data_IF_932428224754
#
_entry.id   IF_932428224754
#
_cell.length_a   1.000
_cell.length_b   1.000
_cell.length_c   1.000
_cell.angle_alpha   90.00
_cell.angle_beta   90.00
_cell.angle_gamma   90.00
#
_symmetry.space_group_name_H-M   'P 1'
#
loop_
_entity.id
_entity.type
_entity.pdbx_description
1 polymer ?
#
# COMPACT_ATOMS: atom_id res chain seq x y z
N UNK A 1 2.49 -18.42 12.06
CA UNK A 1 4.16 -17.79 11.82
C UNK A 1 4.29 -16.42 12.61
N UNK A 2 5.27 -15.85 12.64
CA UNK A 2 5.77 -14.45 13.45
C UNK A 2 6.41 -13.44 12.24
N UNK A 3 5.76 -12.99 11.72
CA UNK A 3 5.43 -11.96 10.85
C UNK A 3 6.97 -10.63 11.17
N UNK A 4 7.33 -10.77 12.52
CA UNK A 4 8.04 -9.49 13.45
C UNK A 4 9.66 -9.25 12.02
N UNK A 5 9.48 -8.42 11.11
CA UNK A 5 10.67 -7.70 10.24
C UNK A 5 10.97 -6.47 10.41
N UNK A 6 12.00 -6.25 10.89
CA UNK A 6 12.56 -5.05 11.11
C UNK A 6 14.35 -4.95 10.77
N UNK A 7 14.55 -4.38 9.49
CA UNK A 7 15.27 -3.77 9.42
C UNK A 7 16.64 -2.71 9.32
N UNK A 8 17.44 -2.84 10.30
CA UNK A 8 18.31 -1.09 10.75
C UNK A 8 18.17 -0.50 9.85
N UNK A 9 17.86 -0.42 8.61
CA UNK A 9 17.61 0.92 7.29
C UNK A 9 16.03 1.46 8.19
N UNK A 10 15.36 0.78 8.62
CA UNK A 10 14.00 1.64 9.34
C UNK A 10 14.33 2.27 9.93
N UNK A 11 14.90 2.35 11.33
CA UNK A 11 15.23 3.18 11.90
C UNK A 11 16.02 4.56 11.35
N UNK A 12 17.24 4.58 10.37
CA UNK A 12 17.18 5.57 9.71
C UNK A 12 16.33 6.50 8.89
N UNK A 13 15.29 5.56 8.24
CA UNK A 13 14.13 6.27 7.99
C UNK A 13 13.26 7.19 8.92
N UNK A 14 12.86 6.44 9.65
CA UNK A 14 12.22 7.14 11.05
C UNK A 14 12.97 8.33 11.57
N UNK A 15 14.46 8.26 11.69
CA UNK A 15 15.00 9.81 11.87
C UNK A 15 14.63 10.49 10.88
N UNK A 16 15.41 10.48 9.31
CA UNK A 16 14.93 11.11 8.41
C UNK A 16 13.90 11.78 7.86
N UNK A 17 12.96 10.81 8.59
CA UNK A 17 11.17 11.43 8.90
C UNK A 17 11.15 12.81 9.80
N UNK A 18 11.59 12.27 10.79
CA UNK A 18 11.35 13.64 12.15
C UNK A 18 12.20 14.61 12.14
N UNK A 19 13.42 14.66 11.04
CA UNK A 19 14.34 15.40 10.79
C UNK A 19 13.32 16.39 9.58
N UNK A 20 13.01 16.29 8.77
CA UNK A 20 12.11 16.59 7.70
C UNK A 20 10.58 17.00 7.37
N UNK A 21 9.89 16.24 8.56
CA UNK A 21 8.27 16.69 9.09
C UNK A 21 8.46 18.13 9.49
N UNK A 22 9.39 18.74 9.83
CA UNK A 22 9.92 20.40 9.63
C UNK A 22 9.56 21.05 8.80
N UNK A 23 10.10 20.41 7.67
CA UNK A 23 10.43 21.20 6.44
C UNK A 23 9.08 21.42 5.83
N UNK A 24 8.04 20.48 5.93
CA UNK A 24 6.97 20.34 5.28
C UNK A 24 5.74 20.81 5.47
N UNK A 25 4.59 21.04 4.45
CA UNK A 25 3.48 21.57 4.75
C UNK A 25 2.45 20.57 5.19
N UNK A 26 2.32 19.35 4.13
CA UNK A 26 1.33 18.64 4.32
C UNK A 26 2.28 16.91 4.15
N UNK A 27 1.22 16.30 4.59
CA UNK A 27 2.10 14.70 4.59
C UNK A 27 0.82 13.74 3.44
N UNK A 28 1.90 13.21 2.50
CA UNK A 28 0.79 12.60 1.39
C UNK A 28 1.12 10.93 1.78
N UNK A 29 -0.26 9.94 2.65
CA UNK A 29 0.16 9.00 3.04
C UNK A 29 -0.06 7.80 2.38
N UNK A 30 0.57 7.00 1.19
CA UNK A 30 0.10 6.00 0.03
C UNK A 30 0.24 4.97 1.36
N UNK A 31 -0.92 4.42 1.16
CA UNK A 31 -1.92 3.03 1.54
C UNK A 31 -2.35 2.10 0.36
N UNK A 32 -2.17 0.74 0.84
CA UNK A 32 -2.69 -0.23 -0.27
C UNK A 32 -4.19 -0.40 0.38
N UNK A 33 -4.61 -0.15 -0.82
CA UNK A 33 -6.28 -0.14 -0.90
C UNK A 33 -7.28 -1.39 -0.48
N UNK A 34 -5.80 -2.62 -0.60
CA UNK A 34 -6.31 -3.76 -0.46
C UNK A 34 -6.05 -4.19 1.00
N UNK A 35 -5.26 -3.37 1.72
CA UNK A 35 -5.35 -3.40 3.48
C UNK A 35 -5.10 -2.14 3.78
N UNK A 36 -6.19 -1.39 4.31
CA UNK A 36 -6.44 0.26 3.81
C UNK A 36 -6.14 0.90 5.33
N UNK A 37 -5.92 -0.37 6.83
CA UNK A 37 -5.70 0.27 7.54
C UNK A 37 -4.05 -1.08 8.25
N UNK A 38 -4.28 -1.93 7.86
CA UNK A 38 -3.17 -2.75 7.76
C UNK A 38 -2.08 -2.18 7.15
N UNK A 39 -2.16 -0.98 5.73
CA UNK A 39 -0.34 -0.79 5.57
C UNK A 39 -0.52 0.34 6.20
N UNK A 40 -1.25 1.26 7.12
CA UNK A 40 -0.71 2.27 7.52
C UNK A 40 0.49 2.40 8.74
N UNK A 41 1.17 3.28 8.80
CA UNK A 41 2.38 3.41 9.64
C UNK A 41 1.74 4.12 11.46
N UNK A 42 1.48 3.31 12.06
CA UNK A 42 0.86 4.06 13.78
C UNK A 42 1.97 5.25 14.04
N UNK A 43 3.41 4.99 13.98
CA UNK A 43 4.75 6.54 14.40
C UNK A 43 4.12 7.73 13.27
N UNK A 44 3.26 7.28 11.99
CA UNK A 44 3.16 8.30 11.24
C UNK A 44 1.96 9.47 11.92
N UNK A 45 1.20 8.99 12.54
CA UNK A 45 -0.06 9.79 13.60
C UNK A 45 0.87 10.51 14.71
N UNK A 46 1.65 9.86 15.06
CA UNK A 46 2.17 10.70 16.16
C UNK A 46 3.21 11.78 15.35
N UNK A 47 3.86 11.53 14.42
CA UNK A 47 4.87 12.50 13.96
C UNK A 47 4.21 13.55 13.57
N UNK A 48 3.10 13.00 12.81
CA UNK A 48 2.23 14.23 11.69
C UNK A 48 1.39 14.95 12.52
N UNK A 49 0.65 14.60 13.39
CA UNK A 49 -0.04 15.24 14.45
C UNK A 49 -0.65 16.85 14.06
N UNK A 50 -0.13 17.39 14.09
CA UNK A 50 -0.56 18.95 13.59
C UNK A 50 0.03 19.37 12.06
N UNK A 51 -0.13 18.00 10.93
CA UNK A 51 0.21 18.27 9.71
C UNK A 51 -0.83 18.07 9.18
N UNK A 52 -1.24 18.33 8.16
CA UNK A 52 -2.78 18.25 6.97
C UNK A 52 -2.41 16.41 6.28
N UNK A 53 -3.43 16.09 6.23
CA UNK A 53 -2.72 14.40 6.07
C UNK A 53 -3.73 13.66 4.65
N UNK A 54 -3.08 13.93 3.80
CA UNK A 54 -3.96 13.13 2.86
C UNK A 54 -3.49 11.91 2.69
N UNK A 55 -4.56 10.97 2.73
CA UNK A 55 -4.47 9.60 2.49
C UNK A 55 -4.82 8.88 0.73
N UNK A 56 -4.30 8.39 0.15
CA UNK A 56 -4.16 7.83 -0.77
C UNK A 56 -3.82 6.67 -0.91
N UNK A 57 -5.34 6.28 -0.98
CA UNK A 57 -5.64 4.84 -1.47
C UNK A 57 -5.02 4.13 -2.89
N UNK A 58 -3.92 3.71 -3.14
CA UNK A 58 -3.12 3.38 -4.43
C UNK A 58 -3.49 1.67 -4.42
N UNK A 59 -3.80 1.51 -5.77
CA UNK A 59 -3.76 0.54 -6.20
C UNK A 59 -5.18 0.51 -5.96
N UNK A 60 -6.26 1.21 -6.03
CA UNK A 60 -7.43 0.83 -5.94
C UNK A 60 -8.40 -0.09 -6.90
N UNK A 61 -7.90 -0.20 -7.90
CA UNK A 61 -8.08 -1.33 -9.06
C UNK A 61 -7.58 -2.36 -9.03
N UNK A 62 -7.39 -2.62 -7.66
CA UNK A 62 -6.77 -4.12 -7.28
C UNK A 62 -7.73 -4.54 -5.69
N UNK A 63 -8.19 -3.33 -5.71
CA UNK A 63 -9.44 -3.58 -4.33
C UNK A 63 -10.56 -3.60 -4.44
N UNK A 64 -11.60 -4.33 -3.71
CA UNK A 64 -12.90 -3.96 -3.83
C UNK A 64 -13.57 -2.92 -3.93
N UNK A 65 -14.52 -2.54 -5.03
CA UNK A 65 -14.80 -1.13 -4.62
C UNK A 65 -15.67 -0.86 -4.02
N UNK A 66 -16.86 -1.73 -3.55
CA UNK A 66 -17.50 -1.58 -2.47
C UNK A 66 -16.69 -1.02 -0.96
N UNK A 67 -15.61 -1.66 -0.93
CA UNK A 67 -14.32 -1.21 0.01
C UNK A 67 -13.54 -0.18 -0.29
N UNK A 68 -13.76 0.30 -1.19
CA UNK A 68 -12.53 1.44 -1.39
C UNK A 68 -13.59 2.63 -0.87
N UNK A 69 -14.98 2.59 -1.43
CA UNK A 69 -15.64 3.72 -0.93
C UNK A 69 -16.04 3.87 0.41
N UNK A 70 -16.05 2.69 1.56
CA UNK A 70 -16.29 2.75 2.59
C UNK A 70 -15.09 3.24 3.22
N UNK A 71 -14.05 2.87 3.34
CA UNK A 71 -12.64 2.76 3.58
C UNK A 71 -12.56 4.39 3.58
N UNK A 72 -12.97 5.07 2.52
CA UNK A 72 -12.48 6.10 1.58
C UNK A 72 -13.69 7.18 2.65
N UNK A 73 -14.87 6.62 3.05
CA UNK A 73 -16.00 7.28 3.99
C UNK A 73 -14.64 7.36 5.52
N UNK A 74 -14.76 6.48 5.89
CA UNK A 74 -14.41 6.07 7.49
C UNK A 74 -13.20 6.93 7.63
N UNK A 75 -12.53 6.93 6.42
CA UNK A 75 -11.26 8.02 6.90
C UNK A 75 -11.44 9.26 6.30
N UNK A 76 -12.71 10.02 5.59
CA UNK A 76 -12.77 11.13 5.46
C UNK A 76 -13.66 11.63 7.28
N UNK A 77 -14.23 10.57 7.69
CA UNK A 77 -14.93 11.05 9.11
C UNK A 77 -14.34 11.10 9.81
N UNK A 78 -12.55 10.44 10.33
CA UNK A 78 -11.12 10.76 10.87
C UNK A 78 -10.94 12.04 10.58
N UNK A 79 -11.64 13.09 9.44
CA UNK A 79 -10.63 13.90 9.14
C UNK A 79 -9.66 14.46 8.39
N UNK A 80 -9.46 12.88 7.61
CA UNK A 80 -8.30 13.25 6.22
C UNK A 80 -9.12 13.44 4.85
N UNK A 81 -7.71 13.93 4.53
CA UNK A 81 -8.29 14.09 2.98
C UNK A 81 -8.25 12.69 2.05
N UNK A 82 -8.83 12.74 1.21
CA UNK A 82 -8.85 10.80 0.60
C UNK A 82 -8.81 10.90 -0.45
N UNK A 83 -7.76 10.52 -1.54
CA UNK A 83 -7.69 9.84 -3.10
C UNK A 83 -7.74 8.73 -2.87
N UNK A 84 -8.54 8.07 -4.06
CA UNK A 84 -8.47 6.99 -5.07
C UNK A 84 -7.69 7.25 -5.72
N UNK A 85 -6.61 6.25 -6.13
CA UNK A 85 -5.49 6.07 -7.06
C UNK A 85 -5.50 4.58 -7.51
N UNK A 86 -4.42 4.78 -8.59
CA UNK A 86 -3.78 3.85 -9.62
C UNK A 86 -2.67 4.46 -9.65
N UNK A 87 -1.59 4.54 -9.13
CA UNK A 87 -0.36 5.39 -9.79
C UNK A 87 -0.19 4.38 -10.98
N UNK A 88 -0.16 3.18 -11.48
CA UNK A 88 0.40 2.74 -12.83
C UNK A 88 -0.24 3.36 -14.25
N UNK A 89 -1.26 3.47 -13.78
CA UNK A 89 -2.35 4.06 -15.04
C UNK A 89 -2.41 5.80 -14.47
N UNK A 90 -2.23 5.84 -13.87
CA UNK A 90 -2.31 7.54 -13.33
C UNK A 90 -3.89 7.67 -13.18
N UNK A 91 -4.92 6.99 -13.02
CA UNK A 91 -6.19 7.07 -12.80
C UNK A 91 -6.04 7.95 -10.69
N UNK A 92 -6.81 8.84 -11.14
CA UNK A 92 -7.01 9.73 -9.78
C UNK A 92 -5.85 10.67 -9.79
N UNK A 93 -4.88 10.47 -10.27
CA UNK A 93 -3.65 11.14 -9.69
C UNK A 93 -3.95 12.42 -9.80
N UNK A 94 -4.58 13.02 -10.89
CA UNK A 94 -4.86 14.54 -11.28
C UNK A 94 -5.57 15.18 -10.07
N UNK A 95 -6.42 14.33 -9.58
CA UNK A 95 -7.19 14.56 -8.20
C UNK A 95 -6.52 14.69 -7.22
N UNK A 96 -5.37 14.62 -6.76
CA UNK A 96 -4.56 14.93 -5.96
C UNK A 96 -4.04 16.50 -5.66
N UNK A 97 -4.10 17.36 -6.78
CA UNK A 97 -3.71 18.57 -6.94
C UNK A 97 -4.61 19.41 -6.06
N UNK A 98 -5.57 19.10 -6.58
CA UNK A 98 -6.75 20.41 -6.37
C UNK A 98 -6.77 19.81 -4.84
N UNK A 99 -6.79 18.67 -4.53
CA UNK A 99 -7.22 18.43 -2.56
C UNK A 99 -6.04 18.75 -1.96
N UNK A 100 -4.73 18.87 -2.44
CA UNK A 100 -3.58 20.01 -1.81
C UNK A 100 -3.85 21.21 -2.04
N UNK A 101 -4.20 21.77 -2.82
CA UNK A 101 -4.53 23.06 -2.63
C UNK A 101 -6.04 23.64 -1.63
N UNK A 102 -7.02 22.68 -1.82
CA UNK A 102 -8.06 22.76 -0.33
C UNK A 102 -7.49 22.93 1.24
N UNK A 103 -7.12 21.44 0.83
CA UNK A 103 -6.55 21.22 2.08
C UNK A 103 -5.82 22.33 2.91
N UNK A 104 -4.72 23.04 2.06
CA UNK A 104 -3.78 23.98 2.50
C UNK A 104 -4.16 25.71 2.54
N UNK A 105 -5.46 25.41 2.13
CA UNK A 105 -5.67 26.55 1.73
C UNK A 105 -5.47 28.05 2.93
N UNK A 106 -6.13 27.42 4.21
CA UNK A 106 -6.00 28.26 5.54
C UNK A 106 -4.48 28.68 5.16
N UNK A 107 -3.65 27.80 5.04
CA UNK A 107 -2.30 28.66 5.41
C UNK A 107 -1.43 29.20 3.73
N UNK A 108 -1.96 29.02 3.44
CA UNK A 108 -1.79 29.78 1.55
C UNK A 108 -2.34 31.08 1.78
N UNK A 109 -3.23 31.30 2.23
CA UNK A 109 -3.91 32.56 2.96
C UNK A 109 -3.25 33.19 3.62
N UNK A 110 -2.65 32.59 5.08
CA UNK A 110 -2.11 33.02 6.48
C UNK A 110 -0.85 33.51 5.66
N UNK A 111 0.26 32.77 4.69
CA UNK A 111 1.34 33.40 4.67
C UNK A 111 1.11 34.42 3.40
N UNK A 112 0.52 34.31 2.42
CA UNK A 112 0.03 35.44 1.66
C UNK A 112 -0.30 36.60 2.59
N UNK A 113 -1.02 36.70 3.79
CA UNK A 113 -1.19 37.86 4.58
C UNK A 113 0.15 38.25 5.20
N UNK A 114 1.25 37.28 5.26
CA UNK A 114 2.54 37.46 5.88
C UNK A 114 3.46 38.36 4.82
N UNK A 115 2.70 38.58 3.55
CA UNK A 115 3.72 39.36 2.36
C UNK A 115 4.13 37.67 1.58
N UNK A 116 4.60 36.74 2.23
CA UNK A 116 4.84 35.76 1.29
C UNK A 116 4.12 35.41 0.39
N UNK A 117 4.98 35.50 -0.64
CA UNK A 117 4.08 35.10 -2.45
C UNK A 117 4.97 34.16 -3.01
N UNK A 118 4.25 33.28 -3.37
CA UNK A 118 4.66 32.10 -4.80
C UNK A 118 5.36 31.05 -3.88
N UNK A 119 5.58 30.93 -2.56
CA UNK A 119 5.70 29.70 -2.00
C UNK A 119 5.42 28.69 -2.26
N UNK A 120 5.92 27.11 -3.31
CA UNK A 120 5.20 26.05 -2.96
C UNK A 120 5.06 25.35 -1.64
N UNK A 121 3.79 24.62 -1.50
CA UNK A 121 3.48 23.77 -0.75
C UNK A 121 4.70 22.34 -0.83
N UNK A 122 4.88 22.31 0.35
CA UNK A 122 5.98 21.23 0.65
C UNK A 122 5.11 20.05 0.76
N UNK A 123 5.10 18.52 0.53
CA UNK A 123 4.40 17.69 0.71
C UNK A 123 5.84 16.54 0.95
N UNK A 124 5.60 15.67 2.06
CA UNK A 124 6.35 14.48 1.94
C UNK A 124 5.62 13.26 1.57
N UNK A 125 5.71 12.68 0.73
CA UNK A 125 5.40 10.94 0.54
C UNK A 125 5.72 9.99 1.21
N UNK A 126 4.55 9.51 2.38
CA UNK A 126 4.97 8.39 3.54
C UNK A 126 4.30 6.86 2.95
N UNK A 127 4.76 6.30 3.42
CA UNK A 127 3.78 4.59 3.38
C UNK A 127 5.18 3.46 3.70
N UNK A 128 4.65 2.56 3.54
CA UNK A 128 4.97 0.78 3.96
C UNK A 128 5.56 0.96 2.15
N UNK A 129 7.03 -0.16 2.54
CA UNK A 129 7.39 -0.80 1.42
C UNK A 129 6.51 -1.12 0.51
N UNK A 130 6.77 -1.29 -0.83
CA UNK A 130 5.67 -1.75 -2.19
C UNK A 130 4.26 -1.37 -2.16
N UNK A 131 4.15 0.12 -1.20
CA UNK A 131 2.84 0.85 -1.48
C UNK A 131 2.71 1.47 -2.78
N UNK A 132 3.73 1.45 -3.28
CA UNK A 132 4.10 2.07 -4.22
C UNK A 132 4.26 3.88 -4.47
N UNK A 133 4.82 4.31 -3.74
CA UNK A 133 5.63 5.64 -3.64
C UNK A 133 6.03 6.45 -4.42
N UNK A 134 7.04 5.71 -5.16
CA UNK A 134 8.30 6.37 -6.45
C UNK A 134 7.08 5.97 -7.61
N UNK A 135 6.18 5.18 -7.33
CA UNK A 135 5.44 5.33 -8.78
C UNK A 135 4.10 6.45 -8.68
N UNK A 136 4.10 6.56 -7.83
CA UNK A 136 2.97 7.44 -7.88
C UNK A 136 3.49 9.24 -7.57
N UNK A 137 4.92 9.42 -7.29
CA UNK A 137 5.40 10.29 -7.49
C UNK A 137 5.98 10.45 -9.17
N UNK A 138 6.63 9.16 -9.80
CA UNK A 138 6.67 9.34 -10.90
C UNK A 138 5.31 10.01 -11.66
N UNK A 139 4.34 9.63 -11.84
CA UNK A 139 3.02 9.45 -11.86
C UNK A 139 2.67 11.27 -12.00
N UNK A 140 2.68 11.61 -10.79
CA UNK A 140 2.46 12.66 -10.41
C UNK A 140 3.36 13.86 -10.82
N UNK A 141 4.17 13.60 -10.91
CA UNK A 141 5.66 14.07 -11.94
C UNK A 141 5.36 14.37 -13.11
N UNK A 142 4.71 13.35 -13.77
CA UNK A 142 4.70 13.16 -15.15
C UNK A 142 5.70 13.15 -16.05
N UNK A 143 6.99 12.88 -14.94
CA UNK A 143 8.46 12.11 -15.34
C UNK A 143 8.76 11.23 -14.64
N UNK A 144 9.79 10.16 -14.98
CA UNK A 144 10.61 9.45 -14.20
C UNK A 144 11.54 10.02 -13.28
N UNK A 145 11.29 10.83 -12.45
CA UNK A 145 12.20 10.96 -11.28
C UNK A 145 12.78 10.28 -10.60
N UNK A 146 12.04 9.13 -10.26
CA UNK A 146 12.37 8.09 -9.12
C UNK A 146 12.84 6.52 -9.62
N UNK A 147 13.67 5.65 -9.19
CA UNK A 147 13.97 4.77 -9.42
C UNK A 147 12.51 3.85 -9.20
N UNK A 148 11.85 3.28 -10.23
CA UNK A 148 11.04 1.88 -9.52
C UNK A 148 11.51 0.70 -9.77
N UNK A 149 11.37 0.22 -8.82
CA UNK A 149 11.59 -1.50 -8.54
C UNK A 149 10.98 -1.82 -6.80
N UNK A 150 10.88 -3.16 -7.31
CA UNK A 150 10.07 -3.78 -6.09
C UNK A 150 10.65 -4.30 -4.63
N UNK A 151 11.99 -4.10 -4.63
CA UNK A 151 12.63 -4.80 -3.70
C UNK A 151 12.99 -2.87 -2.70
N UNK A 152 12.56 -3.20 -1.48
CA UNK A 152 13.18 -2.59 -0.53
C UNK A 152 14.02 -1.81 -0.34
N UNK A 153 14.11 -0.20 -0.67
CA UNK A 153 15.89 0.23 -0.20
C UNK A 153 16.00 0.69 -1.12
N UNK A 154 15.28 1.62 -2.43
CA UNK A 154 16.03 1.64 -3.65
C UNK A 154 16.07 3.44 -3.47
N UNK A 155 15.80 3.97 -2.62
CA UNK A 155 15.76 5.62 -2.96
C UNK A 155 17.16 6.00 -2.21
N UNK A 156 17.37 6.85 -2.86
CA UNK A 156 19.28 7.80 -2.53
C UNK A 156 18.82 9.27 -2.24
N UNK A 157 18.86 9.13 -0.89
CA UNK A 157 19.04 10.83 -0.36
C UNK A 157 17.99 11.82 0.20
N UNK A 158 18.04 13.10 0.52
CA UNK A 158 16.99 14.10 0.50
C UNK A 158 16.67 14.71 -0.88
N UNK A 159 16.30 14.25 -1.77
CA UNK A 159 15.73 15.45 -2.83
C UNK A 159 14.00 15.80 -2.83
N UNK A 160 14.24 16.97 -3.21
CA UNK A 160 12.84 17.73 -3.71
C UNK A 160 12.90 17.50 -4.72
N UNK A 161 11.54 17.10 -5.32
CA UNK A 161 10.61 16.89 -6.66
C UNK A 161 9.70 17.76 -7.02
N UNK A 162 9.65 18.84 -7.93
CA UNK A 162 9.25 19.92 -8.32
C UNK A 162 8.08 19.53 -9.06
N UNK A 163 6.65 19.36 -8.57
CA UNK A 163 5.32 18.68 -9.30
C UNK A 163 5.15 20.42 -10.52
N UNK A 164 5.00 20.93 -9.89
CA UNK A 164 5.00 22.34 -10.51
C UNK A 164 4.99 23.92 -9.78
N UNK A 165 4.50 24.63 -10.22
CA UNK A 165 4.65 26.14 -9.27
C UNK A 165 4.27 26.07 -7.81
N UNK A 166 3.39 25.51 -7.69
CA UNK A 166 2.84 25.17 -6.20
C UNK A 166 2.80 24.86 -5.75
N UNK A 167 3.17 22.63 -5.94
CA UNK A 167 3.95 22.00 -4.79
C UNK A 167 5.67 21.52 -5.41
N UNK A 168 6.09 21.35 -4.64
CA UNK A 168 7.26 20.55 -4.01
C UNK A 168 7.09 18.99 -3.33
N UNK A 169 7.36 17.64 -4.27
CA UNK A 169 7.56 16.63 -2.93
C UNK A 169 8.62 16.35 -2.26
N UNK A 170 8.85 15.66 -1.30
CA UNK A 170 9.83 15.38 -0.34
C UNK A 170 9.82 13.49 -0.65
N UNK A 171 11.20 12.82 -1.35
CA UNK A 171 10.57 11.38 -1.51
C UNK A 171 11.57 10.56 -0.48
N UNK A 172 11.07 10.17 0.53
CA UNK A 172 11.03 8.96 1.77
C UNK A 172 10.86 7.62 1.16
N UNK A 173 12.18 6.76 2.05
CA UNK A 173 12.14 5.67 1.96
C UNK A 173 11.20 4.83 2.66
N UNK A 174 10.58 4.01 2.20
CA UNK A 174 9.18 3.25 2.75
C UNK A 174 9.54 2.78 4.28
N UNK A 175 8.86 3.14 5.09
CA UNK A 175 9.45 2.86 6.53
C UNK A 175 8.01 1.75 7.17
N UNK A 176 8.65 0.55 7.15
CA UNK A 176 7.40 -0.36 8.77
C UNK A 176 8.36 0.16 9.84
N UNK A 177 6.90 0.01 11.34
CA UNK A 177 7.06 -0.41 12.06
C UNK A 177 7.69 -1.40 12.44
N UNK A 178 8.45 -1.33 14.03
CA UNK A 178 9.14 -2.01 14.57
C UNK A 178 8.30 -3.12 14.88
N UNK A 179 7.13 -3.39 15.44
CA UNK A 179 6.39 -4.44 16.27
C UNK A 179 4.77 -4.47 15.36
N UNK A 180 4.30 -5.45 15.09
CA UNK A 180 3.35 -5.80 14.80
C UNK A 180 2.47 -6.16 16.23
N UNK A 181 1.65 -5.50 17.29
CA UNK A 181 0.85 -6.27 18.50
C UNK A 181 -0.02 -7.38 17.60
N UNK A 182 -0.41 -6.97 16.24
CA UNK A 182 -1.37 -7.78 15.72
C UNK A 182 -1.19 -8.81 14.50
N UNK A 183 -0.87 -10.50 14.81
CA UNK A 183 -0.49 -10.86 13.61
C UNK A 183 -0.99 -11.16 12.49
N UNK A 184 -2.16 -10.52 12.53
CA UNK A 184 -3.58 -10.30 11.34
C UNK A 184 -3.07 -9.59 10.72
N UNK A 185 -2.29 -8.45 10.73
CA UNK A 185 -1.41 -6.85 10.48
C UNK A 185 -0.57 -7.64 9.23
N UNK A 186 0.50 -8.37 10.17
CA UNK A 186 1.58 -9.41 9.48
C UNK A 186 1.05 -9.97 8.70
N UNK A 187 0.62 -10.87 8.44
CA UNK A 187 -0.36 -11.83 7.47
C UNK A 187 -0.80 -10.68 6.34
N UNK A 188 -1.80 -9.83 6.33
CA UNK A 188 -1.83 -9.17 5.48
C UNK A 188 -0.95 -8.17 4.60
N UNK A 189 0.10 -7.68 5.65
CA UNK A 189 1.59 -6.92 5.14
C UNK A 189 1.87 -8.02 3.95
N UNK A 190 2.40 -9.37 4.20
CA UNK A 190 2.72 -10.53 3.49
C UNK A 190 2.03 -10.74 2.48
N UNK A 191 0.94 -11.13 2.20
CA UNK A 191 -0.33 -11.53 1.13
C UNK A 191 -0.26 -10.50 0.45
N UNK A 192 0.17 -8.78 0.83
CA UNK A 192 -0.06 -7.71 -0.11
C UNK A 192 1.45 -7.51 -0.77
N UNK A 193 2.27 -8.34 -0.63
CA UNK A 193 3.65 -8.58 -0.71
C UNK A 193 4.81 -7.11 -0.18
N UNK A 194 4.61 -6.95 0.54
CA UNK A 194 5.12 -5.79 1.62
C UNK A 194 6.30 -6.13 1.97
N UNK A 195 5.97 -7.47 2.68
CA UNK A 195 7.19 -7.64 3.58
C UNK A 195 7.90 -9.12 2.31
N UNK A 196 9.09 -9.49 3.03
CA UNK A 196 9.74 -10.16 1.60
C UNK A 196 9.52 -11.52 1.70
N UNK A 197 9.12 -12.38 0.38
CA UNK A 197 8.41 -13.59 0.69
C UNK A 197 9.96 -14.82 1.18
N UNK A 198 10.86 -14.55 1.03
CA UNK A 198 12.52 -15.57 1.16
C UNK A 198 12.07 -15.77 3.11
N UNK A 199 11.47 -14.93 3.82
CA UNK A 199 11.18 -14.87 5.63
C UNK A 199 9.66 -15.84 5.75
N UNK A 200 9.01 -16.14 4.78
CA UNK A 200 7.56 -16.41 5.08
C UNK A 200 7.16 -17.92 4.68
N UNK A 201 6.50 -18.77 5.52
CA UNK A 201 5.77 -20.02 5.10
C UNK A 201 4.75 -19.32 3.92
N UNK A 202 4.92 -19.78 2.56
CA UNK A 202 4.25 -19.23 1.68
C UNK A 202 2.99 -20.38 1.88
N UNK A 203 2.97 -21.37 1.95
CA UNK A 203 1.89 -22.49 1.73
C UNK A 203 0.74 -21.69 3.27
N UNK A 204 1.33 -21.94 4.32
CA UNK A 204 0.54 -21.34 5.33
C UNK A 204 -0.37 -19.73 5.52
N UNK A 205 0.48 -19.02 4.42
CA UNK A 205 -0.45 -17.87 4.07
C UNK A 205 -0.82 -17.65 3.10
N UNK A 206 -0.79 -18.58 1.99
CA UNK A 206 -1.80 -19.29 1.14
C UNK A 206 -3.01 -19.87 1.77
N UNK A 207 -2.99 -20.34 2.63
CA UNK A 207 -4.33 -21.03 3.36
C UNK A 207 -4.88 -19.84 4.31
N UNK A 208 -4.46 -18.80 4.59
CA UNK A 208 -4.83 -17.95 5.04
C UNK A 208 -5.62 -17.08 4.28
N UNK A 209 -4.73 -17.41 3.36
CA UNK A 209 -5.58 -16.16 2.09
C UNK A 209 -7.16 -16.65 1.58
N UNK A 210 -6.89 -18.38 1.50
CA UNK A 210 -8.20 -19.55 0.92
C UNK A 210 -9.30 -18.78 2.02
N UNK A 211 -8.92 -18.86 3.26
CA UNK A 211 -9.86 -18.99 4.33
C UNK A 211 -10.77 -17.35 4.07
N UNK A 212 -9.80 -16.31 3.87
CA UNK A 212 -10.84 -15.36 3.73
C UNK A 212 -11.47 -14.85 2.33
N UNK A 213 -10.50 -15.84 1.13
CA UNK A 213 -11.30 -15.39 0.21
C UNK A 213 -13.31 -16.35 0.43
N UNK A 214 -12.88 -17.33 0.67
CA UNK A 214 -14.00 -18.58 0.83
C UNK A 214 -15.23 -17.77 1.56
N UNK A 215 -14.64 -16.95 2.66
CA UNK A 215 -15.14 -16.65 3.72
C UNK A 215 -16.28 -14.99 3.33
N UNK A 216 -15.45 -14.06 2.55
CA UNK A 216 -15.58 -13.03 2.14
C UNK A 216 -15.97 -12.74 0.28
N UNK A 217 -15.53 -13.63 -0.01
CA UNK A 217 -15.79 -13.66 -1.99
C UNK A 217 -16.09 -14.76 -2.43
N UNK A 218 -16.90 -15.50 -1.93
CA UNK A 218 -17.98 -16.66 -2.06
C UNK A 218 -17.96 -16.69 -3.48
N UNK A 219 -17.39 -18.30 -4.37
CA UNK A 219 -17.40 -18.36 -5.55
C UNK A 219 -15.74 -17.83 -6.36
N UNK A 220 -15.28 -16.96 -5.89
CA UNK A 220 -14.19 -16.60 -6.85
C UNK A 220 -13.44 -17.21 -7.07
N UNK A 221 -13.07 -18.48 -6.14
CA UNK A 221 -12.12 -19.52 -6.44
C UNK A 221 -12.42 -20.40 -7.55
N UNK A 222 -14.03 -20.91 -7.49
CA UNK A 222 -15.08 -21.36 -8.63
C UNK A 222 -14.41 -20.97 -9.69
N UNK A 223 -14.67 -19.51 -10.15
CA UNK A 223 -14.57 -18.55 -11.28
C UNK A 223 -12.69 -18.74 -11.91
N UNK A 224 -12.12 -18.77 -11.05
CA UNK A 224 -10.79 -18.65 -11.29
C UNK A 224 -9.78 -20.19 -11.25
N UNK A 225 -10.68 -21.11 -10.87
CA UNK A 225 -9.74 -22.22 -10.70
C UNK A 225 -10.53 -23.38 -10.96
N UNK A 226 -11.86 -22.89 -10.83
CA UNK A 226 -12.90 -24.42 -11.13
C UNK A 226 -12.73 -25.08 -10.06
N UNK A 227 -12.49 -24.39 -9.05
CA UNK A 227 -12.27 -24.91 -7.51
C UNK A 227 -13.74 -25.54 -6.58
N UNK A 228 -14.24 -26.07 -6.30
CA UNK A 228 -14.78 -26.19 -5.26
C UNK A 228 -14.56 -25.66 -3.83
N UNK A 229 -15.17 -24.79 -3.65
CA UNK A 229 -14.97 -23.27 -2.43
C UNK A 229 -15.13 -25.01 -0.95
N UNK A 230 -14.59 -24.69 0.25
CA UNK A 230 -14.96 -25.63 1.09
C UNK A 230 -14.24 -24.39 2.21
N UNK A 231 -14.17 -24.83 3.83
CA UNK A 231 -14.34 -25.13 4.88
C UNK A 231 -12.34 -25.71 5.06
N UNK A 232 -12.15 -26.86 4.33
CA UNK A 232 -10.65 -27.39 4.20
C UNK A 232 -10.17 -26.51 2.73
N UNK A 233 -9.19 -25.39 3.48
CA UNK A 233 -8.28 -24.66 2.73
C UNK A 233 -7.15 -25.85 1.99
N UNK A 234 -6.64 -26.93 2.75
CA UNK A 234 -6.05 -27.48 1.79
C UNK A 234 -6.38 -28.36 0.77
N UNK A 235 -7.50 -28.83 0.77
CA UNK A 235 -8.16 -29.29 -0.58
C UNK A 235 -8.44 -28.28 -1.46
N UNK A 236 -9.00 -26.87 -1.09
CA UNK A 236 -9.05 -26.15 -2.24
C UNK A 236 -7.38 -25.77 -2.71
N UNK A 237 -6.21 -25.61 -1.82
CA UNK A 237 -5.19 -25.56 -2.39
C UNK A 237 -4.59 -26.86 -3.15
N UNK A 238 -5.06 -28.07 -2.95
CA UNK A 238 -5.05 -29.25 -3.76
C UNK A 238 -5.31 -28.65 -5.50
N UNK A 239 -6.48 -28.78 -5.21
CA UNK A 239 -7.33 -28.20 -6.38
C UNK A 239 -6.47 -27.76 -7.18
N UNK A 240 -6.29 -26.18 -6.98
CA UNK A 240 -5.85 -25.34 -7.32
C UNK A 240 -4.48 -25.79 -8.24
N UNK A 241 -3.47 -26.54 -7.34
CA UNK A 241 -2.17 -27.26 -7.50
C UNK A 241 -2.90 -28.09 -8.93
N UNK A 242 -3.47 -28.92 -8.81
CA UNK A 242 -4.03 -29.93 -9.96
C UNK A 242 -4.18 -28.56 -11.50
N UNK A 243 -5.13 -27.65 -11.23
CA UNK A 243 -5.52 -26.75 -12.34
C UNK A 243 -4.44 -25.82 -12.93
N UNK A 244 -3.42 -25.87 -12.03
CA UNK A 244 -2.30 -24.99 -12.57
C UNK A 244 -1.60 -26.09 -12.93
N UNK A 245 -1.28 -27.29 -13.00
CA UNK A 245 -0.55 -28.34 -13.27
C UNK A 245 0.54 -27.88 -12.44
N UNK A 246 0.78 -27.61 -11.00
CA UNK A 246 1.82 -28.04 -10.00
C UNK A 246 2.08 -29.40 -9.47
N UNK A 247 3.02 -29.86 -10.10
CA UNK A 247 3.95 -31.31 -10.11
C UNK A 247 5.24 -31.19 -9.67
N UNK A 248 5.56 -31.99 -8.81
CA UNK A 248 7.00 -32.36 -8.53
C UNK A 248 7.40 -33.64 -9.32
N UNK A 249 8.97 -34.10 -9.04
CA UNK A 249 9.70 -35.41 -9.77
C UNK A 249 8.36 -36.73 -9.31
N UNK A 250 7.79 -37.29 -9.60
CA UNK A 250 7.02 -38.51 -9.44
C UNK A 250 5.89 -38.17 -9.44
N UNK A 251 5.29 -37.07 -10.17
CA UNK A 251 3.98 -36.73 -10.33
C UNK A 251 3.26 -36.56 -8.48
N UNK A 252 3.66 -36.12 -7.80
CA UNK A 252 3.23 -35.47 -6.79
C UNK A 252 2.99 -34.09 -6.35
N UNK A 253 2.01 -33.25 -5.66
CA UNK A 253 1.25 -32.03 -6.06
C UNK A 253 2.70 -30.89 -5.41
N UNK A 254 2.89 -30.05 -6.23
CA UNK A 254 3.66 -29.04 -5.79
C UNK A 254 3.16 -27.73 -4.72
N UNK A 255 2.87 -28.22 -3.64
CA UNK A 255 2.14 -27.07 -2.34
C UNK A 255 2.85 -26.02 -3.01
N UNK A 256 4.13 -25.11 -2.97
CA UNK A 256 4.81 -24.08 -2.85
C UNK A 256 4.84 -23.48 -4.46
N UNK A 257 4.75 -24.16 -5.19
CA UNK A 257 4.50 -23.74 -6.83
C UNK A 257 2.77 -23.18 -6.41
N UNK A 258 2.04 -23.93 -6.15
CA UNK A 258 0.55 -23.67 -6.22
C UNK A 258 0.21 -22.23 -5.20
N UNK A 259 1.36 -22.06 -4.01
CA UNK A 259 0.97 -21.24 -3.38
C UNK A 259 1.65 -19.89 -3.82
N UNK A 260 2.77 -19.63 -4.45
CA UNK A 260 3.94 -18.65 -5.28
C UNK A 260 2.68 -17.80 -6.20
N UNK A 261 1.85 -19.10 -7.12
CA UNK A 261 1.11 -18.80 -7.97
C UNK A 261 -0.13 -18.21 -7.43
N UNK A 262 -0.98 -18.38 -6.53
CA UNK A 262 -2.01 -17.68 -6.02
C UNK A 262 -1.83 -16.60 -5.66
N UNK A 263 -0.70 -16.88 -4.19
CA UNK A 263 -0.38 -15.46 -4.39
C UNK A 263 -0.24 -14.04 -4.96
N UNK A 264 0.45 -14.50 -6.42
CA UNK A 264 0.97 -13.64 -7.65
C UNK A 264 -0.22 -13.51 -8.32
N UNK A 265 -1.10 -14.16 -8.51
CA UNK A 265 -2.71 -13.50 -8.96
C UNK A 265 -3.14 -13.16 -8.00
N UNK A 266 -3.48 -13.06 -6.62
CA UNK A 266 -4.18 -12.23 -5.79
C UNK A 266 -3.55 -10.74 -6.01
N UNK A 267 -1.99 -11.11 -5.92
CA UNK A 267 -1.34 -9.64 -5.52
C UNK A 267 -1.11 -9.04 -6.78
N UNK A 268 -1.52 -9.82 -8.10
CA UNK A 268 -2.09 -8.73 -9.71
C UNK A 268 -3.52 -8.53 -9.97
N UNK A 269 -4.16 -9.25 -9.18
CA UNK A 269 -5.97 -8.77 -9.24
C UNK A 269 -6.28 -9.88 -10.25
N UNK A 270 -5.84 -10.90 -10.83
CA UNK A 270 -5.78 -11.90 -11.72
C UNK A 270 -7.18 -12.84 -10.88
N UNK A 271 -7.22 -13.10 -9.86
CA UNK A 271 -8.38 -14.02 -8.71
C UNK A 271 -9.51 -13.20 -9.25
N UNK A 272 -9.41 -11.55 -8.41
CA UNK A 272 -9.89 -10.58 -8.77
C UNK A 272 -9.49 -9.21 -7.62
N UNK A 273 -10.73 -8.25 -7.58
CA UNK A 273 -10.45 -7.30 -7.20
C UNK A 273 -11.07 -7.64 -5.46
N UNK A 274 -9.98 -7.69 -4.56
CA UNK A 274 -10.20 -8.10 -3.21
C UNK A 274 -9.51 -7.43 -1.97
N UNK A 275 -9.68 -6.84 -0.92
CA UNK A 275 -10.21 -5.94 0.37
C UNK A 275 -9.79 -6.94 0.82
N UNK A 276 -8.77 -7.36 2.06
CA UNK A 276 -8.40 -8.19 2.65
C UNK A 276 -9.19 -7.64 4.23
N UNK A 277 -9.83 -6.25 4.38
CA UNK A 277 -10.08 -5.40 5.57
C UNK A 277 -11.47 -4.92 5.18
N UNK A 278 -12.53 -5.22 5.97
CA UNK A 278 -13.89 -4.78 6.32
C UNK A 278 -14.12 -3.46 7.23
N UNK A 279 -14.95 -2.58 6.97
CA UNK A 279 -15.27 -1.60 7.93
C UNK A 279 -16.96 -1.45 8.01
#
# INVERSE_FOLDING_TARGET
MNYQWYPGHMTKAKRMMQENIKLIDLIIEVVDARIPVSSRNPDIDELGKNKVRLILLNKSDLADERQNEKWTQYFMDQGFCVVKANSKSGAGIRQVLPVIMEACKEKIERDRRRGIKNRPIRAMVVGIPNVGKSTFINSFAGKACTKTGNKPGVTKGKQWIRINKNVELLDTPGILWPKFEDQSVGAKLAMVGSIKDEILNLEELSLELLGYLQKYYEGILKERYEVEESVDRLKMLEAIAVNRNCLQKGSELDYGKASNILLEEFRNGKIGRITLEQV
#
